data_IF_340551908519
#
_entry.id   IF_340551908519
#
_cell.length_a   1.000
_cell.length_b   1.000
_cell.length_c   1.000
_cell.angle_alpha   90.00
_cell.angle_beta   90.00
_cell.angle_gamma   90.00
#
_symmetry.space_group_name_H-M   'P 1'
#
loop_
_entity.id
_entity.type
_entity.pdbx_description
1 polymer ?
#
# COMPACT_ATOMS: atom_id res chain seq x y z
N UNK A 1 19.19 32.71 21.69
CA UNK A 1 19.79 31.26 21.72
C UNK A 1 19.09 30.29 21.17
N UNK A 2 17.93 30.17 21.24
CA UNK A 2 16.87 29.28 20.02
C UNK A 2 16.92 29.24 18.74
N UNK A 3 17.82 30.77 17.94
CA UNK A 3 17.76 30.61 16.93
C UNK A 3 19.33 30.25 16.43
N UNK A 4 19.68 29.83 17.44
CA UNK A 4 21.26 29.47 17.00
C UNK A 4 21.04 27.61 17.13
N UNK A 5 19.90 27.28 17.50
CA UNK A 5 20.07 25.43 17.25
C UNK A 5 19.68 25.35 16.09
N UNK A 6 18.83 26.49 15.18
CA UNK A 6 18.05 25.65 13.71
C UNK A 6 19.34 26.01 12.98
N UNK A 7 20.25 26.90 13.13
CA UNK A 7 21.44 27.35 12.03
C UNK A 7 21.77 25.66 12.12
N UNK A 8 22.21 25.19 13.58
CA UNK A 8 23.33 24.02 13.57
C UNK A 8 22.81 23.10 13.12
N UNK A 9 21.26 22.86 13.41
CA UNK A 9 20.74 21.53 12.52
C UNK A 9 20.66 21.47 11.06
N UNK A 10 20.46 23.05 10.63
CA UNK A 10 20.43 22.84 9.32
C UNK A 10 22.12 23.10 8.61
N UNK A 11 22.87 23.38 9.59
CA UNK A 11 24.14 22.89 9.11
C UNK A 11 24.32 21.33 9.60
N UNK A 12 24.45 20.97 10.33
CA UNK A 12 24.16 19.18 10.09
C UNK A 12 23.60 18.48 9.15
N UNK A 13 22.38 19.32 8.98
CA UNK A 13 21.50 18.05 7.73
C UNK A 13 22.68 18.02 6.26
N UNK A 14 23.14 19.69 6.22
CA UNK A 14 24.15 20.21 4.68
C UNK A 14 25.00 19.40 4.90
N UNK A 15 25.69 19.27 6.18
CA UNK A 15 27.47 18.53 6.50
C UNK A 15 26.59 17.25 6.57
N UNK A 16 25.86 16.61 6.76
CA UNK A 16 25.15 14.89 6.63
C UNK A 16 25.48 14.97 4.71
N UNK A 17 24.32 16.12 4.44
CA UNK A 17 23.96 15.19 2.96
C UNK A 17 25.10 15.30 1.97
N UNK A 18 26.27 16.77 2.42
CA UNK A 18 27.76 17.20 1.54
C UNK A 18 28.74 16.11 2.19
N UNK A 19 28.81 15.53 3.60
CA UNK A 19 30.02 14.64 3.69
C UNK A 19 29.32 13.11 3.43
N UNK A 20 28.10 12.62 3.04
CA UNK A 20 27.98 11.35 2.74
C UNK A 20 28.47 11.22 1.41
N UNK A 21 29.40 12.74 0.70
CA UNK A 21 29.83 12.53 -0.80
C UNK A 21 31.57 12.26 -0.37
N UNK A 22 31.86 12.44 0.45
CA UNK A 22 33.22 12.75 0.64
C UNK A 22 33.66 11.57 1.78
N UNK A 23 32.88 10.85 2.72
CA UNK A 23 32.99 9.70 3.09
C UNK A 23 33.01 8.56 1.92
N UNK A 24 33.87 8.01 2.55
CA UNK A 24 33.70 6.18 1.40
C UNK A 24 32.22 5.71 1.32
N UNK A 25 31.05 6.25 1.27
CA UNK A 25 29.79 5.37 1.49
C UNK A 25 29.42 5.66 -0.70
N UNK A 26 30.61 6.01 -1.06
CA UNK A 26 30.10 6.16 -2.40
C UNK A 26 30.01 4.44 -3.46
N UNK A 27 30.22 3.37 -2.40
CA UNK A 27 30.23 2.02 -2.93
C UNK A 27 28.76 1.59 -2.58
N UNK A 28 28.26 2.17 -1.79
CA UNK A 28 27.14 1.03 -1.48
C UNK A 28 25.78 1.70 -1.94
N UNK A 29 25.54 3.11 -2.55
CA UNK A 29 24.38 4.08 -3.19
C UNK A 29 24.92 3.93 -4.59
N UNK A 30 25.23 2.78 -5.12
CA UNK A 30 25.16 3.49 -7.07
C UNK A 30 24.16 4.10 -7.22
N UNK A 31 24.45 5.41 -7.53
CA UNK A 31 23.26 6.47 -8.83
C UNK A 31 22.82 5.47 -9.50
N UNK A 32 21.40 5.16 -9.20
CA UNK A 32 20.57 4.80 -10.21
C UNK A 32 20.25 5.98 -11.00
N UNK A 33 20.64 5.64 -12.33
CA UNK A 33 20.43 6.27 -13.56
C UNK A 33 19.11 7.19 -13.58
N UNK A 34 19.15 8.66 -13.73
CA UNK A 34 17.37 9.06 -13.73
C UNK A 34 16.33 8.35 -14.79
N UNK A 35 15.90 7.82 -14.14
CA UNK A 35 14.47 7.24 -14.65
C UNK A 35 13.36 7.09 -14.03
N UNK A 36 13.05 8.43 -13.43
CA UNK A 36 11.85 8.70 -12.35
C UNK A 36 10.51 8.69 -12.73
N UNK A 37 9.98 8.24 -13.71
CA UNK A 37 8.79 7.84 -14.16
C UNK A 37 8.27 6.27 -14.08
N UNK A 38 9.00 5.31 -14.32
CA UNK A 38 8.76 4.19 -14.61
C UNK A 38 9.03 3.26 -13.20
N UNK A 39 9.96 3.28 -12.56
CA UNK A 39 10.06 2.74 -11.17
C UNK A 39 8.56 2.59 -10.19
N UNK A 40 8.31 3.75 -10.51
CA UNK A 40 6.93 3.93 -9.62
C UNK A 40 5.63 3.31 -9.81
N UNK A 41 5.70 3.23 -11.55
CA UNK A 41 5.12 2.42 -12.26
C UNK A 41 5.31 0.70 -11.75
N UNK A 42 6.20 0.30 -11.58
CA UNK A 42 6.92 -1.00 -11.49
C UNK A 42 6.45 -1.19 -9.95
N UNK A 43 6.83 -0.56 -8.90
CA UNK A 43 6.53 -0.74 -7.29
C UNK A 43 4.98 -0.84 -7.20
N UNK A 44 4.31 0.36 -7.79
CA UNK A 44 2.84 0.29 -7.81
C UNK A 44 1.92 -0.91 -8.44
N UNK A 45 2.87 -1.51 -9.80
CA UNK A 45 2.54 -3.15 -10.43
C UNK A 45 3.32 -4.12 -9.55
N UNK A 46 3.72 -4.07 -8.63
CA UNK A 46 4.65 -5.10 -7.83
C UNK A 46 2.96 -5.21 -6.30
N UNK A 47 2.31 -4.04 -6.38
CA UNK A 47 1.91 -3.97 -5.11
C UNK A 47 0.38 -4.30 -5.70
N UNK A 48 -0.14 -3.91 -6.94
CA UNK A 48 -1.45 -3.97 -7.37
C UNK A 48 -1.34 -5.53 -7.67
N UNK A 49 0.07 -6.56 -8.29
CA UNK A 49 0.09 -7.53 -8.75
C UNK A 49 0.11 -8.64 -7.38
N UNK A 50 0.43 -8.02 -6.37
CA UNK A 50 0.23 -8.90 -4.78
C UNK A 50 -0.90 -8.70 -4.36
N UNK A 51 -1.49 -8.03 -4.63
CA UNK A 51 -3.02 -7.99 -4.41
C UNK A 51 -4.34 -8.42 -5.41
N UNK A 52 -3.59 -9.36 -6.64
CA UNK A 52 -4.09 -9.45 -7.77
C UNK A 52 -3.73 -11.16 -7.87
N UNK A 53 -2.37 -11.34 -7.92
CA UNK A 53 -1.48 -13.14 -7.84
C UNK A 53 -1.56 -13.84 -6.82
N UNK A 54 -2.26 -13.08 -5.32
CA UNK A 54 -2.40 -13.92 -4.44
C UNK A 54 -3.73 -15.41 -5.09
N UNK A 55 -3.11 -16.46 -4.79
CA UNK A 55 -3.64 -17.59 -5.77
C UNK A 55 -4.70 -17.45 -5.04
N UNK A 56 -5.97 -17.63 -5.12
CA UNK A 56 -7.35 -17.69 -4.38
C UNK A 56 -7.35 -19.07 -4.00
N UNK A 57 -6.70 -19.60 -4.69
CA UNK A 57 -6.47 -21.65 -5.05
C UNK A 57 -5.90 -21.82 -3.24
N UNK A 58 -5.01 -20.93 -2.32
CA UNK A 58 -4.41 -21.21 -1.06
C UNK A 58 -6.19 -21.75 -0.09
N UNK A 59 -7.46 -21.37 -0.26
CA UNK A 59 -8.58 -21.59 0.47
C UNK A 59 -9.37 -22.58 -0.27
N UNK A 60 -8.57 -23.26 -1.52
CA UNK A 60 -9.69 -24.50 -2.34
C UNK A 60 -9.00 -25.66 -1.40
N UNK A 61 -10.46 -26.27 -0.52
CA UNK A 61 -10.36 -27.38 0.11
C UNK A 61 -10.82 -28.36 -1.15
N UNK A 62 -9.23 -29.67 -0.69
CA UNK A 62 -9.17 -30.65 -1.74
C UNK A 62 -9.85 -32.03 -1.87
N UNK A 63 -11.12 -31.94 -2.43
CA UNK A 63 -11.58 -32.93 -2.56
C UNK A 63 -11.89 -33.75 -4.08
N UNK A 64 -11.26 -34.79 -4.17
CA UNK A 64 -11.26 -35.72 -4.74
C UNK A 64 -12.73 -36.15 -5.12
N UNK A 65 -12.97 -36.05 -7.04
CA UNK A 65 -14.99 -36.58 -7.31
C UNK A 65 -14.52 -37.99 -7.32
N UNK A 66 -16.02 -38.42 -6.46
CA UNK A 66 -16.36 -40.11 -7.12
C UNK A 66 -17.22 -40.05 -8.13
N UNK A 67 -16.73 -40.65 -9.47
CA UNK A 67 -17.61 -40.75 -10.55
C UNK A 67 -18.49 -42.20 -9.89
N UNK A 68 -20.09 -42.07 -9.55
CA UNK A 68 -20.68 -43.29 -9.43
C UNK A 68 -22.12 -43.07 -9.82
N UNK A 69 -22.44 -43.90 -10.79
CA UNK A 69 -23.97 -43.59 -11.10
C UNK A 69 -24.78 -44.49 -9.73
N UNK A 70 -25.49 -44.09 -9.06
CA UNK A 70 -26.29 -44.74 -7.74
C UNK A 70 -27.27 -43.50 -7.57
N UNK A 71 -28.67 -44.39 -7.66
CA UNK A 71 -29.35 -43.69 -7.87
C UNK A 71 -30.26 -43.68 -6.36
N UNK A 72 -29.99 -42.81 -5.12
CA UNK A 72 -30.23 -43.16 -4.10
C UNK A 72 -30.94 -41.35 -3.47
N UNK A 73 -32.15 -41.67 -3.68
CA UNK A 73 -33.26 -40.64 -2.58
C UNK A 73 -32.87 -40.40 -1.13
N UNK A 74 -31.87 -39.78 -0.56
CA UNK A 74 -31.39 -39.19 0.48
C UNK A 74 -30.78 -37.66 0.48
N UNK A 75 -31.54 -36.16 0.36
CA UNK A 75 -30.94 -35.10 0.70
C UNK A 75 -30.08 -34.79 1.04
N UNK A 76 -28.54 -34.96 1.18
CA UNK A 76 -28.14 -34.51 1.73
C UNK A 76 -27.97 -33.30 1.60
N UNK A 77 -27.72 -32.71 2.90
CA UNK A 77 -27.73 -30.95 3.26
C UNK A 77 -26.24 -30.51 2.68
N UNK A 78 -25.03 -31.13 1.91
CA UNK A 78 -24.49 -30.55 1.38
C UNK A 78 -24.48 -30.35 -0.12
N UNK A 79 -25.83 -30.68 -0.91
CA UNK A 79 -25.82 -30.51 -2.14
C UNK A 79 -25.52 -29.16 -3.06
N UNK A 80 -24.77 -29.30 -3.95
CA UNK A 80 -24.18 -28.03 -4.48
C UNK A 80 -25.68 -27.55 -5.30
N UNK A 81 -25.98 -26.42 -5.33
CA UNK A 81 -27.27 -26.25 -6.21
C UNK A 81 -27.04 -25.34 -7.57
N UNK A 82 -26.21 -24.70 -7.42
CA UNK A 82 -26.10 -23.83 -8.53
C UNK A 82 -23.93 -23.76 -8.52
N UNK A 83 -23.97 -23.94 -9.99
CA UNK A 83 -22.62 -23.62 -10.51
C UNK A 83 -22.57 -21.98 -11.17
N UNK A 84 -21.68 -21.50 -10.56
CA UNK A 84 -21.61 -20.22 -11.33
C UNK A 84 -20.22 -20.02 -12.05
N UNK A 85 -20.35 -19.88 -13.59
CA UNK A 85 -19.03 -19.65 -14.13
C UNK A 85 -19.12 -18.10 -14.54
N UNK A 86 -18.09 -16.98 -14.27
CA UNK A 86 -17.87 -15.96 -14.88
C UNK A 86 -16.76 -16.00 -15.48
N UNK A 87 -16.80 -15.35 -16.55
CA UNK A 87 -16.11 -14.98 -17.83
C UNK A 87 -15.04 -14.25 -17.58
N UNK A 88 -14.11 -14.69 -17.07
CA UNK A 88 -12.62 -14.73 -16.93
C UNK A 88 -11.73 -14.03 -18.14
N UNK A 89 -11.68 -13.95 -18.93
CA UNK A 89 -11.09 -13.28 -20.62
C UNK A 89 -10.94 -11.90 -20.00
N UNK A 90 -9.64 -11.42 -21.08
CA UNK A 90 -8.91 -10.74 -20.86
C UNK A 90 -9.94 -9.13 -20.81
N UNK A 91 -10.75 -9.41 -22.34
CA UNK A 91 -11.76 -8.12 -22.18
C UNK A 91 -13.06 -7.81 -21.28
N UNK A 92 -13.21 -9.15 -20.42
CA UNK A 92 -13.90 -9.00 -18.94
C UNK A 92 -13.41 -8.18 -17.79
N UNK A 93 -11.86 -9.31 -17.74
CA UNK A 93 -10.79 -8.54 -16.93
C UNK A 93 -11.03 -6.94 -16.76
N UNK A 94 -10.82 -6.70 -18.15
CA UNK A 94 -10.87 -5.20 -18.38
C UNK A 94 -11.89 -3.84 -17.82
N UNK A 95 -13.25 -5.02 -17.86
CA UNK A 95 -14.67 -4.95 -17.05
C UNK A 95 -14.84 -5.23 -16.10
N UNK A 96 -13.79 -5.25 -14.99
CA UNK A 96 -14.24 -5.74 -13.72
C UNK A 96 -14.85 -6.69 -13.38
N UNK A 97 -13.86 -8.61 -14.43
CA UNK A 97 -14.85 -9.59 -14.09
C UNK A 97 -14.08 -10.04 -12.49
N UNK A 98 -12.74 -9.45 -12.50
CA UNK A 98 -11.98 -10.09 -10.93
C UNK A 98 -12.81 -9.33 -9.93
N UNK A 99 -14.33 -8.30 -10.11
CA UNK A 99 -14.57 -8.09 -8.89
C UNK A 99 -15.91 -8.63 -8.75
N UNK A 100 -16.44 -8.93 -10.09
CA UNK A 100 -17.42 -9.67 -10.48
C UNK A 100 -17.27 -11.12 -9.40
N UNK A 101 -16.02 -11.76 -10.14
CA UNK A 101 -15.62 -12.70 -8.98
C UNK A 101 -15.49 -13.09 -7.91
N UNK A 102 -15.12 -12.46 -7.86
CA UNK A 102 -14.77 -11.69 -5.99
C UNK A 102 -16.09 -11.66 -5.01
N UNK A 103 -16.64 -10.70 -5.41
CA UNK A 103 -18.32 -10.43 -5.19
C UNK A 103 -19.10 -11.84 -4.91
N UNK A 104 -18.93 -12.84 -5.76
CA UNK A 104 -20.13 -13.75 -5.86
C UNK A 104 -18.91 -14.56 -4.93
N UNK A 105 -17.85 -14.63 -4.36
CA UNK A 105 -16.88 -15.92 -3.85
C UNK A 105 -17.42 -15.28 -2.29
N UNK A 106 -17.48 -13.87 -2.18
CA UNK A 106 -16.96 -13.41 -0.68
C UNK A 106 -18.99 -13.37 -0.34
N UNK A 107 -19.91 -13.00 -1.32
CA UNK A 107 -21.26 -13.06 -0.70
C UNK A 107 -21.55 -14.48 -0.91
N UNK A 108 -21.16 -15.73 -1.47
CA UNK A 108 -21.82 -17.19 -1.28
C UNK A 108 -20.70 -17.76 -0.57
N UNK A 109 -20.75 -17.28 0.59
CA UNK A 109 -20.42 -17.98 1.72
C UNK A 109 -21.32 -19.74 2.20
N UNK A 110 -22.59 -20.09 1.09
CA UNK A 110 -22.47 -21.32 1.33
C UNK A 110 -22.59 -22.05 0.43
N UNK A 111 -22.43 -23.36 0.91
CA UNK A 111 -21.97 -24.64 0.33
C UNK A 111 -23.14 -25.04 -0.87
N UNK A 112 -23.96 -24.11 -1.18
CA UNK A 112 -24.60 -24.24 -2.22
C UNK A 112 -24.39 -23.43 -3.73
N UNK A 113 -23.70 -22.42 -3.67
CA UNK A 113 -23.16 -21.93 -4.58
C UNK A 113 -21.53 -22.36 -5.29
N UNK A 114 -21.00 -23.35 -6.10
CA UNK A 114 -19.68 -23.39 -6.52
C UNK A 114 -19.38 -21.70 -7.91
N UNK A 115 -18.59 -21.47 -7.35
CA UNK A 115 -18.00 -19.74 -7.90
C UNK A 115 -17.01 -20.71 -8.86
N UNK A 116 -16.82 -20.59 -10.16
CA UNK A 116 -15.99 -20.92 -11.14
C UNK A 116 -15.55 -20.04 -12.22
N UNK A 117 -14.32 -19.80 -12.12
CA UNK A 117 -13.90 -18.92 -13.08
C UNK A 117 -13.62 -20.00 -14.67
N UNK A 118 -14.20 -18.98 -15.69
CA UNK A 118 -14.22 -19.82 -16.78
C UNK A 118 -13.91 -18.98 -18.08
N UNK A 119 -12.99 -19.25 -18.82
CA UNK A 119 -13.26 -18.91 -20.78
C UNK A 119 -14.37 -19.06 -21.39
N UNK A 120 -14.94 -18.11 -21.85
CA UNK A 120 -16.55 -18.58 -21.96
C UNK A 120 -16.47 -18.05 -23.75
N UNK A 121 -16.95 -19.23 -24.39
CA UNK A 121 -16.74 -18.30 -25.66
C UNK A 121 -17.31 -17.19 -26.38
N UNK A 122 -16.45 -16.14 -27.08
CA UNK A 122 -17.11 -15.05 -27.41
C UNK A 122 -18.02 -14.82 -28.04
N UNK A 123 -19.34 -14.12 -27.47
CA UNK A 123 -20.65 -14.02 -27.41
C UNK A 123 -20.21 -12.75 -28.38
N UNK A 124 -20.34 -12.19 -29.55
CA UNK A 124 -20.55 -10.73 -30.39
C UNK A 124 -21.43 -9.81 -29.96
N UNK A 125 -22.06 -9.99 -28.69
CA UNK A 125 -23.32 -9.00 -28.22
C UNK A 125 -22.82 -8.10 -26.69
N UNK A 126 -22.18 -8.96 -26.15
CA UNK A 126 -21.69 -8.36 -25.23
C UNK A 126 -21.19 -6.62 -24.86
N UNK A 127 -20.64 -6.60 -25.51
CA UNK A 127 -19.96 -5.20 -25.43
C UNK A 127 -18.44 -5.49 -24.50
N UNK A 128 -18.39 -6.18 -24.28
CA UNK A 128 -17.13 -6.49 -23.21
C UNK A 128 -17.13 -6.43 -22.02
N UNK A 129 -18.53 -6.70 -21.48
CA UNK A 129 -18.77 -6.54 -20.19
C UNK A 129 -18.48 -7.77 -19.50
N UNK A 130 -18.55 -8.41 -18.35
CA UNK A 130 -18.61 -9.46 -17.22
C UNK A 130 -19.52 -10.34 -17.85
N UNK A 131 -19.45 -11.66 -18.38
CA UNK A 131 -20.32 -12.52 -18.98
C UNK A 131 -20.59 -13.69 -17.59
N UNK A 132 -21.74 -14.18 -17.19
CA UNK A 132 -21.64 -14.74 -16.03
C UNK A 132 -22.70 -16.04 -17.00
N UNK A 133 -22.62 -17.72 -16.47
CA UNK A 133 -23.24 -18.79 -16.85
C UNK A 133 -23.60 -19.29 -15.45
N UNK A 134 -25.26 -19.20 -15.12
CA UNK A 134 -25.20 -19.72 -13.56
C UNK A 134 -26.21 -21.47 -14.23
N UNK A 135 -26.12 -22.26 -13.34
CA UNK A 135 -26.75 -23.82 -13.99
C UNK A 135 -26.93 -24.01 -12.84
N UNK A 136 -28.09 -24.48 -12.26
CA UNK A 136 -28.95 -25.65 -11.42
C UNK A 136 -28.78 -26.57 -11.72
N UNK A 137 -27.85 -27.13 -10.59
CA UNK A 137 -28.12 -28.40 -10.89
C UNK A 137 -29.08 -29.17 -10.37
N UNK A 138 -29.92 -29.27 -9.83
CA UNK A 138 -31.22 -29.82 -9.24
C UNK A 138 -32.28 -29.65 -10.39
N UNK A 139 -32.49 -28.31 -11.46
CA UNK A 139 -33.50 -27.72 -12.42
C UNK A 139 -32.99 -27.97 -13.67
N UNK A 140 -31.82 -28.62 -13.70
CA UNK A 140 -31.08 -28.65 -15.14
C UNK A 140 -31.52 -27.75 -15.95
N UNK A 141 -31.52 -26.28 -15.44
CA UNK A 141 -31.49 -25.36 -16.12
C UNK A 141 -30.01 -24.02 -16.48
N UNK A 142 -29.98 -23.42 -17.55
CA UNK A 142 -28.90 -22.14 -17.10
C UNK A 142 -29.53 -20.94 -17.01
N UNK A 143 -29.22 -20.46 -16.92
CA UNK A 143 -29.57 -18.27 -16.87
C UNK A 143 -27.91 -17.98 -16.96
N UNK A 144 -28.37 -17.25 -18.29
CA UNK A 144 -27.25 -16.64 -18.76
C UNK A 144 -27.90 -14.82 -18.56
N UNK A 145 -26.28 -13.90 -17.87
CA UNK A 145 -26.42 -12.78 -17.45
C UNK A 145 -25.61 -11.73 -18.08
N UNK A 146 -25.73 -11.15 -19.28
CA UNK A 146 -24.45 -10.02 -19.71
C UNK A 146 -25.14 -8.85 -18.75
N UNK A 147 -24.00 -8.34 -18.72
CA UNK A 147 -23.40 -7.14 -17.66
C UNK A 147 -23.31 -7.13 -16.15
N UNK A 148 -22.82 -7.84 -15.66
CA UNK A 148 -22.76 -7.89 -13.92
C UNK A 148 -21.32 -7.61 -13.70
N UNK A 149 -21.39 -6.50 -13.88
CA UNK A 149 -20.21 -5.57 -13.39
C UNK A 149 -20.28 -4.70 -12.11
N UNK A 150 -20.94 -4.54 -10.90
CA UNK A 150 -21.21 -4.73 -9.93
C UNK A 150 -21.82 -5.48 -8.92
N UNK A 151 -21.35 -5.47 -6.97
CA UNK A 151 -21.99 -5.69 -6.17
C UNK A 151 -23.57 -5.75 -5.98
N UNK A 152 -23.82 -5.04 -6.29
CA UNK A 152 -25.66 -5.11 -6.49
C UNK A 152 -26.22 -6.01 -7.59
N UNK A 153 -25.80 -5.72 -9.12
CA UNK A 153 -26.03 -6.88 -9.90
C UNK A 153 -25.53 -8.17 -9.06
N UNK A 154 -24.57 -8.64 -8.81
CA UNK A 154 -24.49 -10.20 -7.82
C UNK A 154 -25.41 -10.29 -6.89
N UNK A 155 -25.85 -9.21 -6.39
CA UNK A 155 -26.57 -9.66 -4.55
C UNK A 155 -28.36 -9.51 -5.77
N UNK A 156 -28.44 -9.14 -6.98
CA UNK A 156 -29.28 -9.46 -7.46
C UNK A 156 -29.54 -10.74 -8.24
N UNK A 157 -28.77 -11.17 -8.55
CA UNK A 157 -28.37 -12.73 -9.53
C UNK A 157 -28.74 -13.58 -7.99
N UNK A 158 -27.81 -13.89 -7.12
CA UNK A 158 -27.91 -14.92 -6.14
C UNK A 158 -29.10 -14.81 -5.29
N UNK A 159 -29.82 -13.39 -5.22
CA UNK A 159 -31.63 -13.60 -4.59
C UNK A 159 -32.25 -13.57 -4.99
N UNK A 160 -32.61 -12.70 -6.60
CA UNK A 160 -33.47 -13.05 -7.43
C UNK A 160 -33.53 -13.89 -8.45
N UNK A 161 -32.58 -14.12 -8.75
CA UNK A 161 -32.27 -15.15 -9.93
C UNK A 161 -32.20 -16.89 -9.72
N UNK A 162 -31.53 -16.89 -8.52
CA UNK A 162 -30.88 -18.23 -7.63
C UNK A 162 -31.82 -17.93 -6.60
N UNK A 163 -32.43 -17.57 -5.88
CA UNK A 163 -33.53 -17.75 -5.00
C UNK A 163 -32.39 -18.24 -3.23
N UNK A 164 -31.49 -17.34 -3.12
CA UNK A 164 -30.67 -17.87 -2.40
C UNK A 164 -30.56 -16.52 -0.61
N UNK A 165 -31.55 -17.52 -0.08
CA UNK A 165 -32.04 -16.62 1.01
C UNK A 165 -30.67 -16.31 1.90
N UNK A 166 -30.83 -15.72 3.02
CA UNK A 166 -29.79 -14.90 3.84
C UNK A 166 -28.46 -14.55 3.59
N UNK A 167 -28.61 -14.22 2.17
CA UNK A 167 -27.55 -13.10 1.72
C UNK A 167 -27.37 -11.95 2.96
N UNK A 168 -26.58 -11.12 4.06
CA UNK A 168 -26.49 -10.27 3.83
C UNK A 168 -26.75 -8.83 3.23
N UNK A 169 -27.12 -7.67 3.48
CA UNK A 169 -27.03 -7.07 3.08
C UNK A 169 -25.95 -5.89 3.50
N UNK A 170 -25.76 -6.29 4.76
CA UNK A 170 -24.43 -5.29 5.21
C UNK A 170 -22.97 -5.84 4.50
N UNK A 171 -22.73 -7.05 3.91
CA UNK A 171 -21.61 -7.41 3.43
C UNK A 171 -21.55 -6.98 1.72
N UNK A 172 -22.96 -7.26 0.98
CA UNK A 172 -22.90 -6.64 -0.15
C UNK A 172 -22.54 -4.75 -0.25
N UNK A 173 -22.67 -3.97 0.87
CA UNK A 173 -22.92 -2.55 0.93
C UNK A 173 -21.05 -3.03 1.47
N UNK A 174 -20.84 -3.02 2.04
CA UNK A 174 -19.13 -3.50 2.46
C UNK A 174 -18.40 -4.03 1.16
N UNK A 175 -18.84 -4.80 0.43
CA UNK A 175 -17.72 -4.94 -0.83
C UNK A 175 -17.98 -4.11 -1.91
N UNK A 176 -19.27 -3.33 -1.61
CA UNK A 176 -19.26 -1.93 -2.80
C UNK A 176 -18.24 -1.01 -2.25
N UNK A 177 -18.25 -0.32 -0.79
CA UNK A 177 -17.43 0.44 -0.42
C UNK A 177 -15.87 0.29 -0.72
N UNK A 178 -15.75 -1.25 -0.63
CA UNK A 178 -14.23 -1.89 -0.68
C UNK A 178 -13.85 -2.05 -2.38
N UNK A 179 -14.59 -2.24 -3.47
CA UNK A 179 -14.18 -2.09 -4.52
C UNK A 179 -14.08 -0.19 -5.02
N UNK A 180 -15.40 1.05 -4.16
CA UNK A 180 -15.39 1.56 -4.89
C UNK A 180 -13.58 2.54 -4.47
N UNK A 181 -13.66 2.25 -2.86
CA UNK A 181 -12.06 2.38 -2.66
C UNK A 181 -10.56 1.99 -3.55
N UNK A 182 -10.89 0.76 -3.92
CA UNK A 182 -10.07 0.01 -4.74
C UNK A 182 -9.67 1.14 -6.01
N UNK A 183 -11.21 1.44 -6.49
CA UNK A 183 -10.75 2.33 -8.37
C UNK A 183 -10.57 4.09 -7.51
N UNK A 184 -11.20 4.43 -6.37
CA UNK A 184 -10.16 5.41 -6.31
C UNK A 184 -8.78 5.73 -5.71
N UNK A 185 -8.15 4.51 -5.29
CA UNK A 185 -6.73 3.94 -5.25
C UNK A 185 -5.98 4.08 -6.37
N UNK A 186 -6.69 3.44 -7.62
CA UNK A 186 -6.28 3.23 -8.88
C UNK A 186 -6.15 4.85 -9.55
N UNK A 187 -7.07 5.02 -9.52
CA UNK A 187 -7.35 6.79 -9.86
C UNK A 187 -5.96 8.09 -9.05
N UNK A 188 -5.32 7.39 -7.91
CA UNK A 188 -4.61 8.07 -7.28
C UNK A 188 -5.30 9.22 -6.51
N UNK A 189 -6.21 9.02 -5.75
CA UNK A 189 -7.37 9.80 -5.04
C UNK A 189 -7.19 9.20 -3.82
N UNK A 190 -6.31 8.91 -3.08
CA UNK A 190 -5.87 8.33 -2.08
C UNK A 190 -7.06 8.58 -0.90
N UNK A 191 -6.89 9.74 -0.67
CA UNK A 191 -8.53 10.61 0.65
C UNK A 191 -9.66 9.97 0.41
N UNK A 192 -10.26 9.57 -1.05
CA UNK A 192 -11.51 9.60 -0.95
C UNK A 192 -11.45 8.06 -0.93
N UNK A 193 -10.18 7.18 -1.19
CA UNK A 193 -9.69 5.37 -0.68
C UNK A 193 -10.27 5.35 0.64
N UNK A 194 -9.13 6.06 1.27
CA UNK A 194 -9.60 6.11 2.86
C UNK A 194 -10.76 6.33 3.30
N UNK A 195 -11.63 7.11 3.12
CA UNK A 195 -13.00 7.21 3.86
C UNK A 195 -13.92 6.20 2.77
N UNK A 196 -13.54 5.92 2.08
CA UNK A 196 -14.40 4.64 1.12
C UNK A 196 -14.10 3.41 2.09
N UNK A 197 -12.62 3.22 2.28
CA UNK A 197 -12.16 1.75 3.18
C UNK A 197 -12.62 1.98 4.61
N UNK A 198 -13.03 3.21 4.93
CA UNK A 198 -13.69 3.27 6.50
C UNK A 198 -15.05 3.28 6.53
N UNK A 199 -15.68 3.68 5.28
CA UNK A 199 -17.13 3.00 5.02
C UNK A 199 -17.48 1.41 5.34
N UNK A 200 -16.42 0.70 4.07
CA UNK A 200 -16.49 -0.36 4.44
C UNK A 200 -16.18 -1.23 5.86
N UNK A 201 -15.47 -0.52 6.43
CA UNK A 201 -15.09 -1.19 8.05
C UNK A 201 -16.28 -1.16 9.29
N UNK A 202 -16.97 0.35 8.63
CA UNK A 202 -18.37 0.75 9.43
C UNK A 202 -19.57 -0.62 9.43
N UNK A 203 -19.60 -0.98 7.77
CA UNK A 203 -19.98 -1.80 7.40
C UNK A 203 -20.15 -3.40 7.60
N UNK A 204 -18.81 -3.55 7.89
CA UNK A 204 -18.09 -4.80 7.81
C UNK A 204 -18.28 -5.64 9.49
N UNK A 205 -18.58 -4.85 10.45
CA UNK A 205 -18.88 -4.95 11.73
C UNK A 205 -19.58 -6.51 11.66
N UNK A 206 -18.57 -7.41 12.76
CA UNK A 206 -19.41 -9.13 13.10
C UNK A 206 -18.42 -10.04 11.81
N UNK A 207 -17.39 -9.28 10.21
CA UNK A 207 -17.20 -10.66 9.73
C UNK A 207 -15.49 -10.11 10.10
N UNK A 208 -14.86 -10.76 10.58
CA UNK A 208 -13.52 -10.88 11.06
C UNK A 208 -12.70 -10.95 9.68
N UNK A 209 -13.22 -11.74 8.68
CA UNK A 209 -12.19 -12.02 8.15
C UNK A 209 -12.69 -10.95 6.74
N UNK A 210 -13.48 -9.94 6.23
CA UNK A 210 -13.83 -9.29 5.40
C UNK A 210 -12.62 -7.51 6.41
N UNK A 211 -13.59 -7.50 7.60
CA UNK A 211 -12.54 -6.62 8.48
C UNK A 211 -11.06 -6.25 7.93
N UNK A 212 -10.67 -7.58 8.27
CA UNK A 212 -8.68 -7.78 8.24
C UNK A 212 -8.56 -7.38 6.50
N UNK A 213 -9.33 -7.72 5.75
CA UNK A 213 -8.83 -8.04 4.24
C UNK A 213 -8.87 -6.25 4.21
N UNK A 214 -9.86 -5.46 4.46
CA UNK A 214 -10.15 -4.33 4.38
C UNK A 214 -9.28 -3.26 5.20
N UNK A 215 -8.70 -3.83 6.27
CA UNK A 215 -7.32 -3.09 7.07
C UNK A 215 -6.36 -3.32 6.43
N UNK A 216 -5.94 -4.57 5.99
CA UNK A 216 -5.30 -4.41 5.01
C UNK A 216 -4.79 -3.67 3.75
N UNK A 217 -5.98 -3.75 3.24
CA UNK A 217 -5.77 -2.77 1.97
C UNK A 217 -5.77 -1.15 2.41
N UNK A 218 -6.43 -0.87 3.16
CA UNK A 218 -6.50 0.69 3.95
C UNK A 218 -5.07 1.02 4.22
N UNK A 219 -4.01 -0.06 4.62
CA UNK A 219 -3.02 0.22 5.10
C UNK A 219 -2.51 0.53 4.07
N UNK A 220 -2.31 0.20 2.73
CA UNK A 220 -1.69 0.20 1.46
C UNK A 220 -2.48 1.87 0.95
N UNK A 221 -3.29 2.05 1.03
CA UNK A 221 -3.65 3.56 0.93
C UNK A 221 -3.06 4.35 1.70
N UNK A 222 -2.78 4.16 2.83
CA UNK A 222 -2.36 4.98 4.23
C UNK A 222 -0.85 5.28 3.13
N UNK A 223 -0.08 4.19 3.40
CA UNK A 223 0.87 3.93 2.58
C UNK A 223 1.30 4.91 1.55
N UNK A 224 0.64 4.47 0.44
CA UNK A 224 1.09 5.67 -0.59
C UNK A 224 0.84 7.08 -0.62
N UNK A 225 -0.17 7.70 0.65
CA UNK A 225 -0.32 9.15 0.98
C UNK A 225 0.67 9.34 1.66
N UNK A 226 1.31 7.99 2.56
CA UNK A 226 2.69 8.50 2.88
C UNK A 226 4.08 8.69 1.98
N UNK A 227 4.15 8.32 0.71
CA UNK A 227 4.93 8.41 -0.33
C UNK A 227 4.96 9.51 -0.76
N UNK A 228 3.50 10.20 -0.78
CA UNK A 228 3.42 11.62 -1.71
C UNK A 228 3.44 12.53 -0.66
N UNK A 229 3.03 12.54 1.02
CA UNK A 229 3.83 13.27 1.82
C UNK A 229 5.31 13.14 1.61
N UNK A 230 6.08 12.11 1.36
CA UNK A 230 7.41 12.09 1.54
C UNK A 230 7.88 12.79 0.14
N UNK A 231 7.57 12.41 -1.20
CA UNK A 231 7.83 13.18 -2.25
C UNK A 231 7.30 14.66 -2.19
N UNK A 232 6.66 15.95 -1.96
CA UNK A 232 6.65 17.17 -0.99
C UNK A 232 7.98 17.15 0.36
N UNK A 233 7.51 16.33 1.04
CA UNK A 233 8.97 16.54 1.99
C UNK A 233 10.13 16.92 1.19
N UNK A 234 10.71 16.31 0.10
CA UNK A 234 12.06 16.54 -0.62
C UNK A 234 11.85 17.42 -1.69
N UNK A 235 10.74 17.27 -2.16
CA UNK A 235 11.01 18.87 -2.64
C UNK A 235 11.37 20.05 -1.77
N UNK A 236 10.58 20.26 -0.69
CA UNK A 236 10.77 21.41 0.18
C UNK A 236 12.02 21.34 0.94
N UNK A 237 12.67 20.28 1.07
CA UNK A 237 14.13 20.00 1.57
C UNK A 237 15.11 20.46 0.75
N UNK A 238 14.88 20.49 -0.40
CA UNK A 238 15.75 20.76 -1.45
C UNK A 238 15.54 22.23 -1.50
N UNK A 239 14.36 22.89 -2.02
CA UNK A 239 13.79 24.21 -1.83
C UNK A 239 14.91 24.47 -0.79
N UNK A 240 15.12 24.13 0.55
CA UNK A 240 15.95 24.82 2.01
C UNK A 240 17.22 24.27 1.16
N UNK A 241 17.65 23.72 1.29
CA UNK A 241 18.83 23.28 0.68
C UNK A 241 19.66 24.74 -0.19
N UNK A 242 19.09 24.77 -1.76
CA UNK A 242 19.07 25.90 -2.14
C UNK A 242 19.23 27.33 -1.54
N UNK A 243 18.13 27.42 -0.82
CA UNK A 243 18.20 28.85 0.17
C UNK A 243 19.41 29.10 0.61
N UNK A 244 20.07 27.84 1.67
CA UNK A 244 21.11 28.12 2.10
C UNK A 244 22.60 28.25 1.36
N UNK A 245 23.21 29.72 1.52
CA UNK A 245 24.41 29.92 0.48
C UNK A 245 25.48 28.79 1.14
N UNK A 246 25.89 28.81 0.37
CA UNK A 246 27.38 27.33 1.12
C UNK A 246 28.05 28.35 1.96
N UNK A 247 28.87 27.09 2.47
CA UNK A 247 29.88 28.16 4.02
C UNK A 247 30.46 28.96 3.07
N UNK A 248 31.76 28.06 1.95
CA UNK A 248 32.34 29.62 1.38
C UNK A 248 31.62 30.58 1.10
N UNK A 249 30.97 30.84 0.61
CA UNK A 249 30.27 31.64 0.02
C UNK A 249 29.43 32.86 0.75
N UNK A 250 29.00 32.13 2.14
CA UNK A 250 28.62 33.04 3.46
C UNK A 250 30.02 33.75 4.32
N UNK A 251 31.20 32.96 4.57
CA UNK A 251 32.07 33.53 4.90
C UNK A 251 32.62 34.98 4.08
N UNK A 252 32.28 34.64 2.51
CA UNK A 252 33.31 35.85 1.69
C UNK A 252 31.90 36.88 1.44
N UNK A 253 30.57 36.66 2.27
CA UNK A 253 30.15 38.10 2.10
C UNK A 253 30.51 38.86 3.64
N UNK A 254 30.54 37.88 4.37
CA UNK A 254 31.06 38.35 5.76
C UNK A 254 31.73 38.95 5.55
N UNK A 255 33.03 38.72 5.05
CA UNK A 255 34.30 39.52 4.96
C UNK A 255 33.87 40.69 4.13
N UNK A 256 33.00 40.99 2.62
CA UNK A 256 32.89 41.88 2.18
C UNK A 256 32.10 42.74 2.75
N UNK A 257 31.58 42.65 4.26
CA UNK A 257 30.63 43.23 5.31
C UNK A 257 31.87 44.32 5.78
N UNK A 258 32.33 43.37 6.24
CA UNK A 258 33.23 43.81 7.35
C UNK A 258 34.77 44.84 6.64
N UNK A 259 35.11 44.52 5.17
CA UNK A 259 35.97 45.48 4.74
C UNK A 259 35.61 46.70 3.98
N UNK A 260 33.90 46.80 3.73
CA UNK A 260 33.05 47.83 3.35
C UNK A 260 32.35 48.10 4.15
N UNK A 261 32.30 48.72 4.79
CA UNK A 261 31.14 49.51 5.86
C UNK A 261 29.55 50.37 5.05
N UNK A 262 30.12 50.69 4.45
CA UNK A 262 28.64 51.13 3.46
C UNK A 262 27.68 49.90 2.93
N UNK A 263 28.12 48.44 2.45
CA UNK A 263 27.26 47.91 2.58
C UNK A 263 27.34 46.84 3.88
N UNK A 264 27.73 46.83 4.47
CA UNK A 264 27.41 46.13 5.76
C UNK A 264 26.36 46.05 6.06
N UNK A 265 25.43 46.89 6.21
CA UNK A 265 23.61 46.81 6.80
C UNK A 265 22.74 46.46 5.70
N UNK A 266 23.15 46.83 4.05
CA UNK A 266 22.65 45.60 2.89
C UNK A 266 22.94 44.42 3.27
N UNK A 267 24.27 43.82 3.59
CA UNK A 267 24.53 42.03 3.72
C UNK A 267 23.36 41.63 4.79
N UNK A 268 23.64 42.15 5.84
CA UNK A 268 22.62 42.29 7.36
C UNK A 268 21.48 42.27 6.86
N UNK A 269 20.66 43.06 6.53
CA UNK A 269 19.47 43.24 6.07
C UNK A 269 18.97 42.05 5.14
N UNK A 270 20.28 41.48 4.14
CA UNK A 270 19.82 40.24 3.09
C UNK A 270 19.61 39.03 4.21
N UNK A 271 20.78 39.05 4.68
CA UNK A 271 21.15 37.55 5.86
C UNK A 271 19.30 37.33 6.50
N UNK A 272 19.06 38.61 6.88
CA UNK A 272 18.08 38.70 8.47
C UNK A 272 16.76 37.62 7.19
N UNK A 273 16.60 38.86 6.02
CA UNK A 273 15.40 38.46 5.66
C UNK A 273 15.89 36.96 4.74
N UNK A 274 17.02 36.25 4.48
CA UNK A 274 17.27 34.77 4.14
C UNK A 274 16.83 34.23 5.23
N UNK A 275 17.29 34.80 6.64
CA UNK A 275 16.82 33.91 7.82
C UNK A 275 15.37 33.64 8.53
N UNK A 276 14.54 34.72 7.89
CA UNK A 276 13.34 34.69 8.09
C UNK A 276 12.84 33.39 6.76
N UNK A 277 13.41 33.86 5.58
CA UNK A 277 12.81 32.81 4.77
C UNK A 277 12.92 31.25 5.08
N UNK A 278 14.19 30.71 5.31
CA UNK A 278 14.51 29.61 6.01
C UNK A 278 13.92 29.48 7.02
N UNK A 279 13.40 30.01 8.09
CA UNK A 279 12.92 29.68 9.31
C UNK A 279 11.41 29.14 8.68
N UNK A 280 10.34 29.98 7.82
CA UNK A 280 9.24 29.47 7.44
C UNK A 280 9.63 28.00 6.47
N UNK A 281 10.46 28.05 5.83
CA UNK A 281 10.61 26.65 5.41
C UNK A 281 10.93 25.85 5.98
N UNK A 282 11.91 25.68 7.05
CA UNK A 282 11.86 24.75 8.25
C UNK A 282 10.21 24.40 8.74
N UNK A 283 9.70 25.25 9.25
CA UNK A 283 8.37 24.67 9.82
C UNK A 283 7.41 24.29 8.56
N UNK A 284 7.28 24.53 7.58
CA UNK A 284 6.95 23.75 6.57
C UNK A 284 7.30 22.10 6.38
N UNK A 285 8.72 21.90 6.44
CA UNK A 285 9.99 20.74 6.61
C UNK A 285 8.94 19.77 7.39
N UNK A 286 8.82 20.71 8.90
CA UNK A 286 8.34 20.01 10.13
C UNK A 286 6.69 19.31 9.92
N UNK A 287 6.39 20.55 9.48
CA UNK A 287 4.74 20.35 9.09
C UNK A 287 4.41 18.88 8.12
N UNK A 288 5.32 19.06 7.26
CA UNK A 288 5.46 17.89 6.01
C UNK A 288 5.61 16.68 6.49
N UNK A 289 7.24 16.80 7.32
CA UNK A 289 7.27 15.44 7.94
C UNK A 289 6.13 14.67 8.92
N UNK A 290 5.72 15.74 9.75
CA UNK A 290 4.59 15.33 10.49
C UNK A 290 3.59 14.65 9.88
N UNK A 291 3.25 15.20 8.93
CA UNK A 291 1.79 14.66 8.02
C UNK A 291 2.22 13.02 7.22
N UNK A 292 3.74 12.93 6.99
CA UNK A 292 4.48 11.85 6.74
C UNK A 292 4.43 10.67 8.02
N UNK A 293 4.85 11.03 8.81
CA UNK A 293 4.75 10.57 9.83
C UNK A 293 3.42 9.85 10.86
N UNK A 294 2.39 10.54 10.50
CA UNK A 294 1.28 10.25 10.83
C UNK A 294 0.76 9.04 10.27
N UNK A 295 0.44 9.28 8.10
CA UNK A 295 0.60 8.77 7.18
C UNK A 295 0.92 6.76 7.32
N UNK A 296 2.36 6.93 8.04
CA UNK A 296 2.99 5.62 8.21
C UNK A 296 2.77 5.31 9.58
N UNK A 297 2.25 6.07 10.38
CA UNK A 297 1.53 5.25 11.84
C UNK A 297 -0.06 4.81 11.81
N UNK A 298 -0.42 5.48 10.77
CA UNK A 298 -2.00 4.86 10.53
C UNK A 298 -1.41 3.95 9.69
N UNK A 299 -0.97 3.38 8.84
CA UNK A 299 -0.73 2.39 7.64
C UNK A 299 -0.69 1.65 8.66
N UNK A 300 0.73 1.55 9.80
CA UNK A 300 1.66 0.68 10.90
C UNK A 300 0.30 -0.32 11.43
N UNK A 301 -0.86 0.67 11.91
CA UNK A 301 -1.82 0.31 13.06
C UNK A 301 -2.95 -0.94 12.25
N UNK A 302 -3.20 0.04 11.03
CA UNK A 302 -3.68 -1.27 9.76
C UNK A 302 -3.71 -1.95 10.09
N UNK A 303 -2.40 -1.92 9.65
CA UNK A 303 -1.52 -3.77 9.06
C UNK A 303 -1.33 -4.70 10.03
N UNK A 304 -1.05 -4.31 11.04
CA UNK A 304 -0.55 -5.13 12.70
C UNK A 304 -2.05 -5.29 12.89
N UNK A 305 -3.11 -4.45 12.86
CA UNK A 305 -4.63 -5.03 13.40
C UNK A 305 -4.70 -6.17 11.97
N UNK A 306 -4.53 -6.13 10.27
CA UNK A 306 -4.74 -6.78 9.73
C UNK A 306 -3.93 -8.25 10.02
N UNK A 307 -2.92 -8.31 10.72
CA UNK A 307 -2.28 -9.34 10.70
C UNK A 307 -2.64 -10.27 12.01
N UNK A 308 -3.60 -9.24 13.46
CA UNK A 308 -3.99 -10.40 14.22
C UNK A 308 -5.00 -10.83 14.11
N UNK A 309 -6.09 -10.30 12.67
CA UNK A 309 -7.19 -10.42 12.14
C UNK A 309 -7.06 -11.66 11.43
N UNK A 310 -5.86 -11.46 10.51
CA UNK A 310 -5.85 -12.18 9.64
C UNK A 310 -4.38 -13.32 9.83
N UNK A 311 -3.98 -14.15 10.60
CA UNK A 311 -2.70 -14.53 11.28
C UNK A 311 -2.41 -15.58 10.41
N UNK A 312 -2.87 -15.93 9.21
CA UNK A 312 -2.17 -17.10 8.10
C UNK A 312 -2.16 -16.27 6.91
N UNK A 313 -2.27 -15.20 6.96
CA UNK A 313 -1.96 -14.29 5.75
C UNK A 313 -1.04 -13.70 5.52
N UNK A 314 -0.29 -14.23 4.77
CA UNK A 314 1.45 -14.17 4.57
C UNK A 314 1.49 -12.23 4.41
N UNK A 315 0.91 -12.23 2.92
CA UNK A 315 0.98 -10.85 2.48
C UNK A 315 0.45 -9.72 3.66
N UNK A 316 -0.27 -9.76 4.62
CA UNK A 316 -0.61 -8.90 5.79
C UNK A 316 0.73 -8.54 6.17
N UNK A 317 1.59 -9.86 6.64
CA UNK A 317 2.63 -9.76 7.34
C UNK A 317 3.99 -9.27 6.52
N UNK A 318 4.23 -9.20 5.19
CA UNK A 318 4.88 -8.47 4.45
C UNK A 318 4.60 -7.25 4.51
N UNK A 319 3.39 -6.82 4.55
CA UNK A 319 2.88 -5.55 4.22
C UNK A 319 3.24 -4.50 5.59
N UNK A 320 3.50 -5.14 6.72
CA UNK A 320 3.54 -4.80 8.62
C UNK A 320 4.98 -4.61 8.23
N UNK A 321 5.88 -5.97 7.43
CA UNK A 321 7.28 -5.61 7.56
C UNK A 321 7.81 -4.34 6.59
N UNK A 322 7.11 -4.03 5.75
CA UNK A 322 7.43 -3.22 4.68
C UNK A 322 7.17 -1.48 5.42
N UNK A 323 6.15 -1.24 6.03
CA UNK A 323 5.67 -0.32 6.86
C UNK A 323 6.57 -0.14 8.32
N UNK A 324 7.19 -1.22 8.82
CA UNK A 324 8.08 -1.01 9.78
C UNK A 324 9.46 -0.82 9.53
N UNK A 325 9.76 -1.20 8.18
CA UNK A 325 10.59 -0.82 7.73
C UNK A 325 11.10 0.42 7.54
N UNK A 326 10.45 1.20 7.06
CA UNK A 326 9.85 2.62 6.96
C UNK A 326 10.17 3.47 7.77
N UNK A 327 9.33 3.31 8.87
CA UNK A 327 9.35 3.49 10.31
C UNK A 327 10.55 3.09 10.92
N UNK A 328 11.71 2.56 10.28
CA UNK A 328 12.80 2.05 11.13
C UNK A 328 12.69 1.94 11.70
N UNK A 329 11.82 0.91 12.02
CA UNK A 329 11.62 -0.29 13.21
C UNK A 329 12.59 -1.57 12.55
N UNK A 330 13.51 -1.27 12.07
CA UNK A 330 14.48 -2.54 11.84
C UNK A 330 14.07 -4.27 12.73
N UNK A 331 14.53 -3.88 13.36
CA UNK A 331 14.36 -5.17 14.52
C UNK A 331 13.27 -5.95 14.33
N UNK A 332 12.03 -5.14 14.61
CA UNK A 332 10.65 -5.64 13.92
C UNK A 332 10.38 -5.93 13.17
N UNK A 333 10.36 -5.23 11.57
CA UNK A 333 10.65 -5.26 10.02
C UNK A 333 11.02 -6.81 10.20
N UNK A 334 12.01 -7.33 10.73
CA UNK A 334 12.76 -8.31 10.17
C UNK A 334 12.15 -9.57 10.52
N UNK A 335 11.52 -9.17 11.83
CA UNK A 335 10.58 -10.66 12.54
C UNK A 335 9.56 -11.03 11.57
N UNK A 336 8.81 -9.59 11.57
CA UNK A 336 7.77 -9.60 10.42
C UNK A 336 8.19 -10.73 9.15
N UNK A 337 9.56 -10.09 8.62
CA UNK A 337 9.59 -10.47 7.19
C UNK A 337 9.79 -12.26 7.42
N UNK A 338 10.76 -12.50 8.31
CA UNK A 338 10.79 -13.97 9.30
C UNK A 338 9.23 -14.77 9.06
N UNK A 339 8.56 -13.91 9.79
CA UNK A 339 7.22 -14.70 10.05
C UNK A 339 6.44 -14.91 9.06
N UNK A 340 6.81 -14.00 8.03
CA UNK A 340 5.61 -14.56 6.58
C UNK A 340 6.14 -15.46 5.49
N UNK A 341 8.01 -15.15 5.65
CA UNK A 341 8.37 -16.41 5.08
C UNK A 341 8.07 -18.17 5.72
N UNK A 342 7.99 -18.32 7.15
CA UNK A 342 7.44 -19.11 7.92
C UNK A 342 5.79 -19.65 7.27
N UNK A 343 5.06 -18.76 6.91
CA UNK A 343 3.96 -18.83 6.33
C UNK A 343 3.83 -19.10 5.02
N UNK A 344 4.47 -18.89 4.06
CA UNK A 344 4.48 -19.10 2.63
C UNK A 344 6.40 -19.09 2.24
N UNK A 345 6.47 -20.12 2.21
CA UNK A 345 7.83 -20.59 1.66
C UNK A 345 8.39 -20.12 0.62
N UNK A 346 7.22 -19.78 -0.74
CA UNK A 346 7.84 -19.03 -1.49
C UNK A 346 8.04 -17.86 -1.86
N UNK A 347 7.94 -16.90 -0.83
CA UNK A 347 8.36 -15.61 -0.37
C UNK A 347 9.70 -15.69 -0.15
N UNK A 348 10.28 -16.47 0.23
CA UNK A 348 11.97 -16.69 0.36
C UNK A 348 12.90 -15.96 0.22
N UNK A 349 12.91 -16.46 -1.07
CA UNK A 349 13.97 -15.87 -2.25
C UNK A 349 13.85 -14.30 -2.84
N UNK A 350 12.70 -13.61 -2.63
CA UNK A 350 12.03 -12.18 -2.33
C UNK A 350 12.61 -11.23 -1.37
N UNK A 351 12.90 -12.06 -0.40
CA UNK A 351 12.62 -11.71 1.27
C UNK A 351 14.01 -11.69 1.96
N UNK A 352 14.24 -12.72 1.42
CA UNK A 352 15.81 -13.10 2.00
C UNK A 352 16.57 -11.54 2.04
N UNK A 353 17.25 -11.27 0.65
CA UNK A 353 18.12 -9.74 0.33
C UNK A 353 17.51 -8.54 0.93
N UNK A 354 16.07 -8.35 1.42
CA UNK A 354 15.41 -7.35 1.68
C UNK A 354 15.77 -7.66 3.60
N UNK A 355 15.89 -8.17 4.21
CA UNK A 355 16.49 -8.80 5.34
C UNK A 355 17.51 -8.63 5.60
N UNK A 356 18.43 -9.38 5.06
CA UNK A 356 20.20 -8.72 4.68
C UNK A 356 20.34 -7.22 4.51
N UNK A 357 19.42 -6.85 3.90
CA UNK A 357 19.34 -5.39 3.66
C UNK A 357 19.39 -4.77 4.88
N UNK A 358 18.09 -4.95 5.48
CA UNK A 358 17.50 -4.24 6.73
C UNK A 358 18.84 -4.66 8.22
N UNK A 359 19.13 -5.87 8.25
CA UNK A 359 20.50 -5.98 9.43
C UNK A 359 21.49 -5.20 8.98
N UNK A 360 21.87 -4.89 7.66
CA UNK A 360 22.98 -3.73 7.71
C UNK A 360 22.79 -2.64 7.86
N UNK A 361 21.07 -2.48 7.41
CA UNK A 361 21.18 -0.57 8.05
C UNK A 361 21.11 -0.95 9.53
N UNK A 362 20.87 -1.74 10.19
CA UNK A 362 20.59 -1.47 11.72
C UNK A 362 21.90 -1.60 12.29
N UNK A 363 23.49 -2.13 11.65
CA UNK A 363 24.87 -2.66 12.04
C UNK A 363 25.12 -0.79 11.81
N UNK A 364 24.41 -0.27 10.78
CA UNK A 364 25.07 1.50 10.49
C UNK A 364 24.31 2.27 11.60
N UNK A 365 23.18 2.21 11.75
CA UNK A 365 22.55 2.68 12.56
C UNK A 365 23.31 2.32 14.23
N UNK A 366 23.71 1.62 14.29
CA UNK A 366 24.58 1.30 15.96
C UNK A 366 25.66 1.97 15.89
N UNK A 367 26.57 2.40 14.36
CA UNK A 367 27.40 3.07 14.19
C UNK A 367 27.09 4.11 14.50
N UNK A 368 26.41 5.01 13.71
CA UNK A 368 25.68 6.24 13.64
C UNK A 368 25.32 6.70 15.19
N UNK A 369 25.01 6.11 15.98
CA UNK A 369 24.46 6.38 17.64
C UNK A 369 25.76 6.96 18.21
N UNK A 370 26.91 5.27 17.78
CA UNK A 370 28.13 5.43 18.98
C UNK A 370 28.87 6.97 18.36
N UNK A 371 28.48 7.90 17.24
CA UNK A 371 29.09 8.86 17.15
C UNK A 371 28.17 10.30 17.43
N UNK A 372 27.21 9.69 18.26
CA UNK A 372 26.43 10.88 19.61
C UNK A 372 25.29 11.39 18.20
N UNK A 373 24.86 11.00 17.35
CA UNK A 373 23.93 11.35 16.27
C UNK A 373 22.50 11.30 17.00
N UNK A 374 21.66 12.33 17.37
CA UNK A 374 20.14 12.25 17.91
C UNK A 374 19.51 11.07 16.73
N UNK A 375 18.24 10.40 17.26
CA UNK A 375 17.68 9.67 16.61
C UNK A 375 16.44 10.17 15.53
N UNK A 376 16.48 11.11 16.26
CA UNK A 376 15.66 12.09 15.30
C UNK A 376 15.92 12.48 14.21
N UNK A 377 17.27 13.42 14.34
CA UNK A 377 18.67 13.70 12.98
C UNK A 377 18.80 12.47 11.60
N UNK A 378 18.74 11.02 12.48
CA UNK A 378 19.42 10.42 11.66
C UNK A 378 17.63 9.76 11.49
N UNK A 379 16.73 9.59 11.52
CA UNK A 379 15.38 9.25 10.87
C UNK A 379 14.94 10.58 10.03
N UNK A 380 15.23 11.93 10.26
CA UNK A 380 14.77 12.98 9.63
C UNK A 380 16.30 12.74 8.02
N UNK A 381 17.02 12.42 8.06
CA UNK A 381 18.36 12.28 6.98
C UNK A 381 17.56 11.52 6.04
N UNK A 382 17.53 10.21 6.84
CA UNK A 382 16.76 8.75 6.06
C UNK A 382 15.96 8.75 5.43
N UNK A 383 15.00 9.38 6.02
CA UNK A 383 13.49 9.94 5.53
C UNK A 383 13.67 10.51 4.18
N UNK A 384 14.38 11.61 4.57
CA UNK A 384 14.62 12.43 3.02
C UNK A 384 15.87 11.37 1.94
N UNK A 385 16.49 10.85 2.33
CA UNK A 385 17.58 10.52 1.30
C UNK A 385 16.58 9.21 0.90
N UNK A 386 16.06 8.83 1.24
CA UNK A 386 15.89 7.65 0.84
C UNK A 386 16.47 6.55 0.79
#
# INVERSE_FOLDING_TARGET
>A
MIKSCTLLLVFALLLCIKGANGFHFSRILRPSTPCLSSRQSQRQRHLAVITTNGNSDQFSSTSLLPSSSGSVSSSSPNAVDWIVYVDYSKMSMEKGAAATLDAFLSLTQSRRVQVKAAFLPKQTKSGGYPWIRCVSIQKSSAIELFGVDSVDKVYRVLTKHMQIEGISRRACRCLQYKYKANGFLEAGKVSLAIEAYQKALQSSKGDKQQEGVILFLRSAAYLQRAEQHRDELKDIVQELINMVPPPPKLVSLLDVAYYVPPLSGAVMRKILQDSEAQDRQFLSTQYRHGLYQYALLQAAQDALKATEVLPHYAAAWVRAADIMGELWKLPEAILYYERAIALDESLRPSLIPVVERLQRQQGLLAEARSYRWSEDTLRLALDVAG
#
